data_IF_597167614779
#
_entry.id   IF_597167614779
#
_cell.length_a   1.000
_cell.length_b   1.000
_cell.length_c   1.000
_cell.angle_alpha   90.00
_cell.angle_beta   90.00
_cell.angle_gamma   90.00
#
_symmetry.space_group_name_H-M   'P 1'
#
loop_
_entity.id
_entity.type
_entity.pdbx_description
1 polymer ?
#
# COMPACT_ATOMS: atom_id res chain seq x y z
N UNK A 1 -40.64 -15.81 -2.06
CA UNK A 1 -40.51 -15.70 -0.72
C UNK A 1 -40.51 -14.31 -0.55
N UNK A 2 -41.22 -13.33 -0.27
CA UNK A 2 -40.67 -12.11 0.24
C UNK A 2 -40.26 -12.10 1.42
N UNK A 3 -38.48 -11.43 0.78
CA UNK A 3 -37.56 -11.33 1.83
C UNK A 3 -37.83 -10.40 2.79
N UNK A 4 -37.86 -10.35 4.05
CA UNK A 4 -38.28 -9.55 5.11
C UNK A 4 -36.67 -8.24 4.82
N UNK A 5 -37.02 -6.84 5.28
CA UNK A 5 -35.94 -5.98 4.61
C UNK A 5 -35.76 -5.54 6.38
N UNK A 6 -34.93 -5.03 6.50
CA UNK A 6 -34.72 -4.41 8.32
C UNK A 6 -35.83 -3.24 7.88
N UNK A 7 -36.22 -2.18 7.19
CA UNK A 7 -37.06 -1.24 7.57
C UNK A 7 -38.63 -1.58 7.82
N UNK A 8 -39.06 -3.18 7.47
CA UNK A 8 -40.30 -3.76 7.84
C UNK A 8 -40.18 -4.45 8.50
N UNK A 9 -38.91 -5.19 9.17
CA UNK A 9 -38.54 -5.83 10.62
C UNK A 9 -38.45 -4.74 11.71
N UNK A 10 -38.08 -3.11 11.45
CA UNK A 10 -38.33 -2.53 12.92
C UNK A 10 -40.03 -1.74 13.08
N UNK A 11 -40.63 -1.47 11.61
CA UNK A 11 -42.14 -1.42 11.96
C UNK A 11 -42.77 -2.40 12.06
N UNK A 12 -42.20 -3.75 12.21
CA UNK A 12 -43.33 -4.64 12.46
C UNK A 12 -43.16 -4.89 14.69
N UNK A 13 -41.79 -4.73 14.78
CA UNK A 13 -41.05 -4.72 16.16
C UNK A 13 -41.54 -3.71 16.72
N UNK A 14 -41.73 -2.38 16.33
CA UNK A 14 -42.61 -1.37 17.43
C UNK A 14 -43.91 -1.90 17.26
N UNK A 15 -44.65 -2.27 16.27
CA UNK A 15 -46.11 -2.67 16.67
C UNK A 15 -46.09 -4.00 16.84
N UNK A 16 -45.79 -4.89 17.55
CA UNK A 16 -45.11 -6.22 18.45
C UNK A 16 -45.02 -5.66 19.93
N UNK A 17 -44.29 -4.66 19.58
CA UNK A 17 -43.75 -3.86 21.02
C UNK A 17 -44.70 -2.74 21.68
N UNK A 18 -45.85 -1.98 20.80
CA UNK A 18 -46.85 -1.72 21.13
C UNK A 18 -48.15 -2.14 21.49
N UNK A 19 -48.35 -3.68 20.93
CA UNK A 19 -49.53 -4.72 21.30
C UNK A 19 -49.24 -5.46 22.65
N UNK A 20 -47.82 -5.69 22.54
CA UNK A 20 -47.03 -6.45 24.16
C UNK A 20 -47.50 -5.69 24.83
N UNK A 21 -46.99 -3.99 24.94
CA UNK A 21 -47.52 -3.11 26.42
C UNK A 21 -48.53 -2.69 26.42
N UNK A 22 -49.37 -2.86 25.46
CA UNK A 22 -51.19 -2.56 25.23
C UNK A 22 -51.90 -4.21 26.64
N UNK A 23 -51.61 -5.30 25.62
CA UNK A 23 -51.92 -6.49 26.44
C UNK A 23 -51.21 -6.75 28.06
N UNK A 24 -50.42 -5.90 28.05
CA UNK A 24 -49.40 -5.88 29.80
C UNK A 24 -49.89 -4.98 30.51
N UNK A 25 -50.12 -3.86 30.26
CA UNK A 25 -50.85 -2.78 30.75
C UNK A 25 -52.57 -3.49 31.25
N UNK A 26 -53.13 -3.79 30.41
CA UNK A 26 -54.60 -4.66 30.53
C UNK A 26 -54.40 -6.03 31.41
N UNK A 27 -53.61 -6.54 31.70
CA UNK A 27 -53.00 -7.33 32.59
C UNK A 27 -53.09 -6.67 33.67
N UNK A 28 -51.78 -6.28 33.81
CA UNK A 28 -51.71 -5.10 35.22
C UNK A 28 -52.45 -4.56 36.07
N UNK A 29 -53.74 -4.16 35.39
CA UNK A 29 -54.72 -3.31 35.67
C UNK A 29 -55.48 -4.43 35.95
N UNK A 30 -55.97 -5.85 35.25
CA UNK A 30 -57.05 -6.87 36.20
C UNK A 30 -56.07 -7.58 37.05
N UNK A 31 -54.88 -7.60 37.53
CA UNK A 31 -54.49 -7.85 38.37
C UNK A 31 -54.53 -7.01 39.97
N UNK A 32 -54.24 -5.92 39.64
CA UNK A 32 -54.69 -4.61 40.46
C UNK A 32 -56.25 -4.55 41.10
N UNK A 33 -56.94 -4.73 40.22
CA UNK A 33 -58.19 -4.66 40.70
C UNK A 33 -59.06 -6.14 41.43
N UNK A 34 -58.06 -7.25 41.02
CA UNK A 34 -58.14 -8.47 41.96
C UNK A 34 -57.96 -8.10 42.93
N UNK A 35 -56.52 -7.48 43.48
CA UNK A 35 -55.78 -7.60 44.62
C UNK A 35 -56.43 -6.23 45.77
N UNK A 36 -57.29 -5.53 45.30
CA UNK A 36 -58.13 -4.67 45.66
C UNK A 36 -59.65 -5.68 46.20
N UNK A 37 -59.71 -5.98 45.09
CA UNK A 37 -61.01 -6.53 45.44
C UNK A 37 -60.93 -7.78 46.82
N UNK A 38 -59.85 -8.43 46.75
CA UNK A 38 -59.54 -8.95 47.75
C UNK A 38 -59.27 -8.32 48.94
N UNK A 39 -58.73 -7.25 48.79
CA UNK A 39 -58.50 -6.57 50.07
C UNK A 39 -59.78 -6.15 51.29
N UNK A 40 -60.65 -5.16 50.09
CA UNK A 40 -61.81 -5.21 49.64
C UNK A 40 -63.23 -6.51 50.77
N UNK A 41 -62.64 -7.35 50.36
CA UNK A 41 -63.38 -9.17 50.71
C UNK A 41 -64.82 -9.04 50.00
N UNK A 42 -64.19 -7.99 48.81
CA UNK A 42 -65.52 -8.85 47.87
C UNK A 42 -64.82 -9.72 47.05
N UNK A 43 -65.71 -11.47 47.25
CA UNK A 43 -65.12 -12.31 46.75
C UNK A 43 -66.01 -12.62 45.11
N UNK A 44 -67.12 -11.76 44.81
CA UNK A 44 -67.59 -12.06 43.60
C UNK A 44 -67.17 -11.03 42.77
N UNK A 45 -66.65 -9.82 42.76
CA UNK A 45 -65.51 -9.01 42.21
C UNK A 45 -64.26 -9.92 41.78
N UNK A 46 -63.19 -10.03 43.12
CA UNK A 46 -62.45 -11.00 43.14
C UNK A 46 -62.35 -11.87 41.90
N UNK A 47 -63.87 -12.98 41.64
CA UNK A 47 -63.77 -14.31 40.89
C UNK A 47 -63.75 -13.56 39.39
N UNK A 48 -64.57 -12.53 38.91
CA UNK A 48 -64.59 -11.64 37.52
C UNK A 48 -63.19 -11.13 37.39
N UNK A 49 -62.29 -10.40 38.33
CA UNK A 49 -60.99 -9.92 37.78
C UNK A 49 -60.11 -11.05 37.65
N UNK A 50 -60.41 -12.21 38.61
CA UNK A 50 -59.28 -13.24 38.26
C UNK A 50 -59.52 -13.88 36.60
N UNK A 51 -60.88 -14.24 36.28
CA UNK A 51 -61.00 -14.88 34.76
C UNK A 51 -60.60 -13.55 33.85
N UNK A 52 -61.05 -12.12 34.37
CA UNK A 52 -60.25 -11.48 33.52
C UNK A 52 -58.72 -11.28 33.05
N UNK A 53 -58.37 -11.50 34.41
CA UNK A 53 -56.59 -11.94 34.26
C UNK A 53 -56.22 -13.25 33.40
N UNK A 54 -56.91 -14.14 33.94
CA UNK A 54 -56.67 -15.27 33.62
C UNK A 54 -56.97 -15.65 31.41
N UNK A 55 -57.45 -15.06 31.12
CA UNK A 55 -57.56 -14.88 29.59
C UNK A 55 -56.98 -14.13 29.24
N UNK A 56 -56.05 -12.81 29.75
CA UNK A 56 -55.33 -11.80 29.40
C UNK A 56 -53.64 -12.31 29.48
N UNK A 57 -53.66 -13.98 30.59
CA UNK A 57 -52.50 -13.82 30.69
C UNK A 57 -51.30 -14.27 29.34
N UNK A 58 -52.14 -15.53 28.56
CA UNK A 58 -51.62 -16.19 27.30
C UNK A 58 -51.67 -15.38 26.23
N UNK A 59 -52.16 -14.68 25.57
CA UNK A 59 -52.35 -13.39 24.87
C UNK A 59 -51.17 -12.28 25.07
N UNK A 60 -50.59 -12.30 26.15
CA UNK A 60 -49.35 -11.36 26.86
C UNK A 60 -48.44 -12.44 26.32
N UNK A 61 -48.27 -13.55 26.77
CA UNK A 61 -47.14 -14.31 27.28
C UNK A 61 -46.91 -14.58 25.29
N UNK A 62 -47.87 -14.38 24.63
CA UNK A 62 -47.56 -14.87 22.87
C UNK A 62 -46.93 -13.63 22.09
N UNK A 63 -47.70 -12.36 22.10
CA UNK A 63 -47.50 -11.22 22.38
C UNK A 63 -46.07 -10.66 22.46
N UNK A 64 -45.15 -10.97 23.89
CA UNK A 64 -43.93 -11.20 24.17
C UNK A 64 -42.80 -11.87 23.81
N UNK A 65 -43.57 -13.40 23.09
CA UNK A 65 -42.84 -14.23 22.27
C UNK A 65 -42.60 -14.04 20.78
N UNK A 66 -43.47 -12.97 20.33
CA UNK A 66 -43.80 -12.53 19.21
C UNK A 66 -42.16 -11.40 18.97
N UNK A 67 -42.19 -10.62 20.19
CA UNK A 67 -41.24 -9.52 20.06
C UNK A 67 -39.84 -10.01 20.15
N UNK A 68 -39.68 -11.05 21.57
CA UNK A 68 -38.77 -11.47 21.31
C UNK A 68 -37.82 -12.37 20.03
N UNK A 69 -39.19 -12.91 19.10
CA UNK A 69 -38.67 -13.47 17.89
C UNK A 69 -38.06 -12.52 17.03
N UNK A 70 -38.88 -11.01 16.87
CA UNK A 70 -38.48 -10.09 16.03
C UNK A 70 -36.90 -9.41 16.18
N UNK A 71 -36.92 -9.22 17.82
CA UNK A 71 -35.88 -8.72 18.18
C UNK A 71 -34.40 -10.04 17.54
N UNK A 72 -34.30 -10.78 17.78
CA UNK A 72 -33.44 -12.32 17.25
C UNK A 72 -33.25 -11.77 15.58
N UNK A 73 -34.24 -11.92 15.22
CA UNK A 73 -34.39 -11.99 13.19
C UNK A 73 -33.61 -10.55 13.50
N UNK A 74 -34.15 -9.31 13.93
CA UNK A 74 -33.59 -8.05 13.93
C UNK A 74 -31.80 -8.56 13.68
N UNK A 75 -31.36 -9.01 14.90
CA UNK A 75 -30.22 -9.31 15.36
C UNK A 75 -28.88 -10.08 14.50
N UNK A 76 -29.49 -10.93 13.95
CA UNK A 76 -29.63 -12.19 13.01
C UNK A 76 -28.77 -11.20 11.84
N UNK A 77 -30.41 -10.46 11.22
CA UNK A 77 -29.86 -9.63 9.54
C UNK A 77 -28.85 -8.79 9.76
N UNK A 78 -28.67 -8.07 10.79
CA UNK A 78 -27.67 -7.33 11.05
C UNK A 78 -26.05 -7.55 11.29
N UNK A 79 -26.10 -8.65 11.66
CA UNK A 79 -25.21 -9.61 11.62
C UNK A 79 -24.37 -10.27 10.50
N UNK A 80 -25.24 -10.73 9.57
CA UNK A 80 -25.33 -11.08 8.51
C UNK A 80 -25.04 -9.82 7.49
N UNK A 81 -25.79 -8.65 7.56
CA UNK A 81 -25.26 -7.80 6.53
C UNK A 81 -23.75 -7.20 7.08
N UNK A 82 -23.15 -7.45 8.41
CA UNK A 82 -21.86 -7.05 8.81
C UNK A 82 -20.95 -7.79 8.26
N UNK A 83 -21.59 -9.36 8.21
CA UNK A 83 -20.97 -10.36 7.24
C UNK A 83 -19.64 -10.23 6.09
N UNK A 84 -21.30 -9.75 5.28
CA UNK A 84 -21.54 -9.75 3.80
C UNK A 84 -20.69 -8.23 3.76
N UNK A 85 -20.78 -7.29 3.96
CA UNK A 85 -20.05 -6.42 4.00
C UNK A 85 -18.43 -6.28 4.20
N UNK A 86 -18.22 -7.05 5.43
CA UNK A 86 -16.56 -7.54 6.04
C UNK A 86 -15.67 -8.28 4.20
N UNK A 87 -16.65 -9.26 4.14
CA UNK A 87 -16.42 -10.27 2.57
C UNK A 87 -16.16 -9.25 1.52
N UNK A 88 -16.87 -8.64 1.36
CA UNK A 88 -16.63 -7.01 0.23
C UNK A 88 -15.30 -6.43 0.55
N UNK A 89 -15.42 -6.03 1.25
CA UNK A 89 -14.37 -4.58 1.71
C UNK A 89 -12.82 -5.98 1.75
N UNK A 90 -13.05 -7.19 2.26
CA UNK A 90 -11.69 -7.68 2.11
C UNK A 90 -11.31 -8.18 0.58
N UNK A 91 -12.02 -8.31 -0.16
CA UNK A 91 -12.42 -8.73 -1.66
C UNK A 91 -11.55 -7.56 -2.43
N UNK A 92 -12.41 -6.56 -1.73
CA UNK A 92 -11.79 -4.91 -2.90
C UNK A 92 -10.62 -5.02 -2.10
N UNK A 93 -10.17 -5.03 -0.77
CA UNK A 93 -9.13 -4.73 -0.98
C UNK A 93 -7.67 -5.48 -1.14
N UNK A 94 -8.27 -7.07 -1.11
CA UNK A 94 -7.35 -7.85 -2.05
C UNK A 94 -7.06 -7.37 -3.25
N UNK A 95 -8.35 -6.85 -4.34
CA UNK A 95 -7.92 -6.42 -5.94
C UNK A 95 -7.05 -5.44 -5.38
N UNK A 96 -7.09 -4.55 -4.72
CA UNK A 96 -6.46 -3.19 -4.83
C UNK A 96 -5.27 -3.65 -4.73
N UNK A 97 -4.88 -4.49 -3.61
CA UNK A 97 -3.04 -4.76 -3.11
C UNK A 97 -2.51 -5.55 -4.38
N UNK A 98 -3.42 -6.70 -5.01
CA UNK A 98 -3.04 -6.96 -6.59
C UNK A 98 -2.86 -6.12 -7.19
N UNK A 99 -3.41 -5.55 -7.78
CA UNK A 99 -3.01 -4.02 -8.90
C UNK A 99 -1.76 -3.16 -8.10
N UNK A 100 -1.67 -2.83 -7.26
CA UNK A 100 -0.53 -2.27 -6.44
C UNK A 100 0.45 -2.97 -6.38
N UNK A 101 0.80 -4.43 -6.05
CA UNK A 101 1.49 -5.58 -6.40
C UNK A 101 2.21 -5.56 -7.39
N UNK A 102 1.18 -5.64 -8.72
CA UNK A 102 1.47 -5.81 -9.85
C UNK A 102 1.92 -4.73 -10.67
N UNK A 103 1.43 -3.51 -10.49
CA UNK A 103 2.22 -1.78 -10.77
C UNK A 103 3.70 -1.84 -10.49
N UNK A 104 3.54 -2.16 -8.52
CA UNK A 104 4.89 -1.96 -8.22
C UNK A 104 5.79 -3.17 -9.36
N UNK A 105 6.04 -4.01 -9.48
CA UNK A 105 6.52 -4.74 -9.63
C UNK A 105 7.06 -4.48 -11.30
N UNK A 106 6.07 -4.06 -12.06
CA UNK A 106 6.30 -3.83 -13.57
C UNK A 106 7.30 -2.90 -13.35
N UNK A 107 6.90 -1.68 -12.99
CA UNK A 107 7.70 -0.39 -12.12
C UNK A 107 9.17 -1.12 -11.47
N UNK A 108 9.51 -2.26 -10.56
CA UNK A 108 10.59 -2.42 -10.78
C UNK A 108 11.23 -3.03 -12.09
N UNK A 109 10.73 -3.48 -12.34
CA UNK A 109 11.58 -4.92 -13.69
C UNK A 109 11.95 -3.23 -14.72
N UNK A 110 11.15 -2.28 -14.92
CA UNK A 110 11.53 -1.05 -16.03
C UNK A 110 12.86 -0.22 -15.34
N UNK A 111 12.93 -0.39 -13.98
CA UNK A 111 13.89 0.21 -13.55
C UNK A 111 15.14 -0.45 -13.53
N UNK A 112 14.93 -1.54 -12.93
CA UNK A 112 16.45 -2.63 -13.51
C UNK A 112 16.61 -2.98 -14.97
N UNK A 113 16.07 -2.57 -16.29
CA UNK A 113 16.28 -2.58 -17.28
C UNK A 113 17.21 -0.78 -17.78
N UNK A 114 16.35 -0.42 -17.25
CA UNK A 114 16.75 1.53 -17.40
C UNK A 114 18.30 0.85 -16.91
N UNK A 115 18.28 0.68 -15.48
CA UNK A 115 19.82 0.52 -15.05
C UNK A 115 20.75 -0.48 -15.76
N UNK A 116 20.40 -1.23 -16.24
CA UNK A 116 21.14 -2.13 -17.02
C UNK A 116 21.61 -1.53 -18.42
N UNK A 117 20.52 -0.60 -18.97
CA UNK A 117 20.93 0.45 -20.24
C UNK A 117 21.92 1.32 -20.29
N UNK A 118 21.80 1.60 -18.80
CA UNK A 118 22.98 2.99 -18.49
C UNK A 118 24.47 2.29 -17.73
N UNK A 119 24.19 0.88 -17.48
CA UNK A 119 25.49 0.48 -17.02
C UNK A 119 26.36 -0.31 -18.52
N UNK A 120 25.50 -0.47 -19.50
CA UNK A 120 25.71 -0.77 -20.77
C UNK A 120 26.23 0.64 -21.50
N UNK A 121 25.46 1.79 -21.49
CA UNK A 121 26.25 3.00 -21.49
C UNK A 121 27.49 3.33 -20.83
N UNK A 122 27.49 3.61 -19.50
CA UNK A 122 28.98 3.95 -18.99
C UNK A 122 29.97 2.74 -19.39
N UNK A 123 30.13 0.99 -20.01
CA UNK A 123 30.57 0.70 -19.85
C UNK A 123 31.63 1.07 -21.62
N UNK A 124 30.63 1.44 -22.35
CA UNK A 124 31.15 2.28 -23.80
C UNK A 124 31.55 2.77 -23.51
N UNK A 125 31.04 3.78 -22.43
CA UNK A 125 32.01 5.07 -22.33
C UNK A 125 33.57 5.13 -21.61
N UNK A 126 33.25 3.67 -20.86
CA UNK A 126 35.13 3.62 -20.46
C UNK A 126 35.67 3.39 -21.03
N UNK A 127 35.29 2.32 -22.15
CA UNK A 127 36.26 1.84 -23.56
C UNK A 127 36.22 3.37 -24.26
N UNK A 128 35.57 4.16 -24.85
CA UNK A 128 36.23 5.17 -25.25
C UNK A 128 36.75 6.34 -24.66
N UNK A 129 36.60 6.37 -23.67
CA UNK A 129 37.73 7.52 -22.56
C UNK A 129 38.96 6.95 -22.65
N UNK A 130 39.09 5.38 -22.51
CA UNK A 130 40.63 4.75 -22.29
C UNK A 130 41.09 5.13 -23.86
N UNK A 131 40.48 4.65 -24.96
CA UNK A 131 41.04 4.98 -26.08
C UNK A 131 41.38 6.21 -26.51
N UNK A 132 40.24 7.32 -26.10
CA UNK A 132 41.11 9.32 -26.55
C UNK A 132 42.35 9.15 -25.19
N UNK A 133 42.46 8.93 -24.19
CA UNK A 133 43.50 8.84 -22.96
C UNK A 133 44.30 8.17 -23.52
N UNK A 134 44.65 7.53 -24.61
CA UNK A 134 45.67 6.38 -25.16
C UNK A 134 46.27 7.03 -26.53
N UNK A 135 45.55 7.61 -27.01
CA UNK A 135 45.79 8.30 -27.92
C UNK A 135 46.12 9.48 -28.09
N UNK A 136 45.97 10.66 -26.94
CA UNK A 136 46.46 11.71 -26.24
C UNK A 136 47.92 11.64 -25.86
N UNK A 137 48.56 10.13 -25.19
CA UNK A 137 49.57 10.05 -24.89
C UNK A 137 50.32 9.66 -25.98
N UNK A 138 49.58 8.71 -26.87
CA UNK A 138 50.76 8.45 -28.48
C UNK A 138 50.81 9.96 -29.10
N UNK A 139 49.84 10.56 -29.26
CA UNK A 139 49.86 11.76 -29.86
C UNK A 139 51.01 13.24 -29.07
N UNK A 140 51.15 13.13 -27.48
CA UNK A 140 52.44 13.57 -26.81
C UNK A 140 53.84 13.18 -27.46
N UNK A 141 53.85 11.60 -27.46
CA UNK A 141 55.25 11.01 -27.62
C UNK A 141 55.19 11.24 -29.08
N UNK A 142 54.34 11.54 -30.44
CA UNK A 142 54.93 12.15 -31.30
C UNK A 142 55.39 13.56 -31.62
N UNK A 143 54.64 14.32 -30.65
CA UNK A 143 55.36 15.45 -30.61
C UNK A 143 56.71 15.76 -29.76
N UNK A 144 56.84 14.75 -29.01
CA UNK A 144 57.96 14.87 -28.29
C UNK A 144 59.33 14.28 -29.44
N UNK A 145 59.08 13.43 -29.99
CA UNK A 145 60.08 12.83 -31.24
C UNK A 145 60.11 14.07 -32.19
N UNK A 146 59.21 14.53 -32.65
CA UNK A 146 59.39 15.77 -33.82
C UNK A 146 59.90 16.64 -32.99
N UNK A 147 60.04 17.07 -31.85
CA UNK A 147 60.97 18.11 -31.23
C UNK A 147 62.15 17.77 -31.24
N UNK A 148 62.48 16.56 -30.43
CA UNK A 148 63.88 15.77 -30.29
C UNK A 148 64.47 15.92 -32.11
N UNK A 149 63.49 15.39 -33.07
CA UNK A 149 64.06 15.22 -34.53
C UNK A 149 64.32 16.38 -35.15
N UNK A 150 63.60 17.88 -34.78
CA UNK A 150 63.76 19.35 -35.28
C UNK A 150 65.31 19.65 -34.30
N UNK A 151 65.19 19.07 -33.08
CA UNK A 151 66.41 19.69 -32.21
C UNK A 151 68.03 19.25 -32.76
N UNK A 152 67.78 17.60 -33.18
CA UNK A 152 68.86 17.19 -34.05
C UNK A 152 69.35 17.50 -35.67
N UNK A 153 68.40 17.89 -36.31
CA UNK A 153 68.41 18.31 -37.30
C UNK A 153 68.88 19.85 -37.28
N UNK A 154 68.80 20.89 -36.63
CA UNK A 154 68.76 22.22 -36.35
C UNK A 154 70.94 21.81 -36.06
N UNK A 155 70.78 21.16 -34.95
CA UNK A 155 72.56 21.23 -34.51
C UNK A 155 73.40 20.52 -35.97
N UNK A 156 72.93 19.42 -36.88
CA UNK A 156 73.55 18.80 -37.84
C UNK A 156 73.66 20.22 -39.12
N UNK A 157 72.41 21.31 -38.94
CA UNK A 157 72.38 22.06 -40.36
C UNK A 157 73.56 23.16 -39.33
N UNK A 158 73.82 23.40 -38.48
CA UNK A 158 74.38 24.37 -37.56
C UNK A 158 74.01 25.66 -36.98
N UNK A 159 72.64 25.20 -36.59
CA UNK A 159 71.88 26.34 -36.35
C UNK A 159 71.74 26.19 -34.85
N UNK A 160 72.05 25.24 -34.34
CA UNK A 160 72.61 25.19 -32.89
C UNK A 160 73.56 24.91 -32.64
N UNK A 161 74.41 25.09 -30.89
CA UNK A 161 75.81 24.23 -30.91
C UNK A 161 75.19 22.96 -30.32
N UNK A 162 76.32 21.97 -30.16
CA UNK A 162 76.09 20.64 -30.15
C UNK A 162 76.46 20.36 -28.78
N UNK A 163 76.58 21.17 -27.78
CA UNK A 163 76.82 21.26 -26.30
C UNK A 163 75.46 21.55 -25.71
N UNK A 164 74.52 22.56 -26.76
CA UNK A 164 72.77 22.96 -26.20
C UNK A 164 72.02 21.72 -25.32
N UNK A 165 71.51 22.54 -24.44
CA UNK A 165 70.90 21.27 -23.50
C UNK A 165 69.91 20.65 -23.98
N UNK A 166 69.27 19.64 -24.26
CA UNK A 166 67.61 18.84 -25.24
C UNK A 166 67.04 19.98 -24.66
N UNK A 167 65.57 19.99 -25.59
CA UNK A 167 64.18 20.59 -25.36
C UNK A 167 63.36 19.62 -24.38
N UNK A 168 62.75 20.08 -23.45
CA UNK A 168 61.61 19.57 -22.67
C UNK A 168 61.22 18.38 -23.70
N UNK A 169 60.24 17.70 -23.42
CA UNK A 169 59.37 17.19 -23.80
C UNK A 169 58.11 17.58 -23.62
N UNK A 170 56.93 17.44 -24.24
CA UNK A 170 55.30 17.77 -23.69
C UNK A 170 54.69 16.78 -22.77
N UNK A 171 54.14 17.14 -21.70
CA UNK A 171 54.18 15.76 -20.14
C UNK A 171 52.57 16.38 -20.61
N UNK A 172 51.59 17.16 -21.15
CA UNK A 172 50.51 17.40 -21.25
C UNK A 172 48.87 15.99 -20.39
N UNK A 173 49.20 14.91 -21.34
CA UNK A 173 48.44 14.08 -21.39
C UNK A 173 48.89 13.28 -20.03
N UNK A 174 50.21 12.92 -20.03
CA UNK A 174 50.61 12.45 -18.84
C UNK A 174 50.29 12.54 -17.10
N UNK A 175 50.74 14.23 -17.34
CA UNK A 175 50.73 14.98 -16.27
C UNK A 175 48.71 14.67 -15.50
N UNK A 176 48.11 15.43 -16.57
CA UNK A 176 46.50 15.20 -16.43
C UNK A 176 45.99 13.49 -15.90
N UNK A 177 46.72 12.54 -16.62
CA UNK A 177 46.62 11.20 -15.25
C UNK A 177 46.70 11.00 -14.58
N UNK A 178 48.34 11.46 -14.00
CA UNK A 178 48.74 11.74 -12.75
C UNK A 178 47.76 12.40 -11.72
N UNK A 179 47.34 13.56 -12.30
CA UNK A 179 46.23 14.21 -11.16
C UNK A 179 44.70 13.84 -11.39
N UNK A 180 44.34 12.75 -12.32
CA UNK A 180 43.10 12.37 -12.27
C UNK A 180 43.05 10.93 -11.73
N UNK A 181 42.60 10.51 -10.13
CA UNK A 181 42.46 8.90 -9.89
C UNK A 181 41.98 8.43 -10.32
N UNK A 182 41.08 8.85 -11.38
CA UNK A 182 39.54 7.99 -12.46
C UNK A 182 40.48 7.45 -13.40
N UNK A 183 41.17 8.43 -14.06
CA UNK A 183 41.98 8.21 -15.70
C UNK A 183 43.23 7.32 -15.39
N UNK A 184 43.97 7.56 -14.05
CA UNK A 184 44.80 6.69 -13.65
C UNK A 184 44.28 5.17 -13.25
N UNK A 185 43.78 4.70 -12.96
CA UNK A 185 42.71 3.40 -12.68
C UNK A 185 42.22 3.00 -14.06
N UNK A 186 41.58 4.07 -15.13
CA UNK A 186 41.58 3.81 -16.11
C UNK A 186 42.48 3.05 -16.98
N UNK A 187 43.89 3.80 -17.00
CA UNK A 187 45.11 3.09 -17.88
C UNK A 187 45.22 2.39 -16.94
N UNK A 188 45.66 1.42 -15.62
CA UNK A 188 46.20 0.57 -14.90
C UNK A 188 45.31 -0.38 -14.57
N UNK A 189 44.15 -0.67 -15.05
CA UNK A 189 43.53 -1.65 -14.88
C UNK A 189 42.70 -2.35 -16.42
N UNK A 190 42.88 -2.76 -17.30
CA UNK A 190 42.77 -3.14 -18.59
C UNK A 190 40.93 -3.84 -18.75
N UNK A 191 41.01 -4.21 -17.34
CA UNK A 191 39.54 -5.30 -17.06
C UNK A 191 38.44 -4.32 -16.48
N UNK A 192 37.56 -4.27 -17.16
CA UNK A 192 36.65 -3.96 -16.65
C UNK A 192 36.28 -4.04 -15.08
N UNK A 193 35.49 -3.17 -13.84
CA UNK A 193 35.23 -3.75 -12.59
C UNK A 193 33.81 -4.91 -13.16
N UNK A 194 33.86 -5.77 -12.72
CA UNK A 194 32.83 -6.75 -13.33
C UNK A 194 31.52 -6.42 -12.28
#
# INVERSE_FOLDING_TARGET
MATMTAPKLNERLEQARKEAKGLREQLAFAESDLAKALEDRDYAAAEDHKKAADELRQPVLIAEAHVKALIAGAQELEAHRAAEQRATQEREQREQAGRQFEEATAREAQAMDEMNQHLAQLREAYVALRQIVSEAIAAQQRAGQARLDSHHAGIGAGIWAQDMPQPALPNHASVLIDYSPVLLQIMQNPQLPS
#
